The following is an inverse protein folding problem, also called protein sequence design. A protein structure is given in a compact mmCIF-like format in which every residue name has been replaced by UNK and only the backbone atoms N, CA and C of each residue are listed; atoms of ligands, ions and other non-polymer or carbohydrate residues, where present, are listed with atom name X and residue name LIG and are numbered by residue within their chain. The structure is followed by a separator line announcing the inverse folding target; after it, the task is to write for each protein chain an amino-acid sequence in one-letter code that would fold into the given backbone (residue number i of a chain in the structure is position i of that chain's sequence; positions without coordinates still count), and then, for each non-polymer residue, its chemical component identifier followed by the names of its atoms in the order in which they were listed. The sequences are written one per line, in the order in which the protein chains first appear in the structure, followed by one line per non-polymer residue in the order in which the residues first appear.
data_IF_863010839340
#
_entry.id   IF_863010839340
#
_cell.length_a   1.000
_cell.length_b   1.000
_cell.length_c   1.000
_cell.angle_alpha   90.00
_cell.angle_beta   90.00
_cell.angle_gamma   90.00
#
_symmetry.space_group_name_H-M   'P 1'
#
loop_
_entity.id
_entity.type
_entity.pdbx_description
1 polymer ?
#
# COMPACT_ATOMS: atom_id res chain seq x y z
N UNK A 1 -16.63 51.52 -10.01
CA UNK A 1 -15.91 50.18 -10.13
C UNK A 1 -16.09 49.53 -9.26
N UNK A 2 -16.15 48.04 -9.60
CA UNK A 2 -15.94 47.16 -8.40
C UNK A 2 -14.43 46.34 -8.82
N UNK A 3 -13.87 46.33 -7.55
CA UNK A 3 -12.55 45.84 -7.38
C UNK A 3 -12.63 44.17 -7.28
N UNK A 4 -12.03 43.19 -8.19
CA UNK A 4 -11.65 41.93 -7.69
C UNK A 4 -10.85 41.76 -7.68
N UNK A 5 -10.27 40.67 -6.72
CA UNK A 5 -9.49 39.41 -5.64
C UNK A 5 -9.57 37.98 -6.45
N UNK A 6 -8.18 38.16 -7.54
CA UNK A 6 -7.76 37.20 -8.44
C UNK A 6 -6.84 36.08 -7.90
N UNK A 7 -7.32 34.72 -7.36
CA UNK A 7 -6.52 33.85 -7.02
C UNK A 7 -6.24 32.51 -7.43
N UNK A 8 -5.42 32.29 -8.14
CA UNK A 8 -5.47 31.24 -8.76
C UNK A 8 -4.44 30.32 -7.86
N UNK A 9 -4.57 29.13 -8.09
CA UNK A 9 -3.83 27.81 -7.52
C UNK A 9 -4.08 27.03 -8.45
N UNK A 10 -2.45 26.32 -8.49
CA UNK A 10 -1.83 24.97 -9.60
C UNK A 10 -1.41 24.29 -8.44
N UNK A 11 -1.71 22.81 -8.76
CA UNK A 11 -1.53 21.79 -8.37
C UNK A 11 0.21 20.90 -8.64
N UNK A 12 0.62 20.10 -8.46
CA UNK A 12 1.97 19.60 -9.01
C UNK A 12 1.70 19.33 -10.27
N UNK A 13 1.05 18.19 -10.32
CA UNK A 13 0.57 17.32 -11.85
C UNK A 13 -0.33 18.15 -12.73
N UNK A 14 0.08 19.67 -12.36
CA UNK A 14 -0.20 21.18 -13.17
C UNK A 14 -1.81 21.18 -13.17
N UNK A 15 -2.96 21.14 -12.29
CA UNK A 15 -4.28 21.39 -12.45
C UNK A 15 -4.10 22.60 -11.83
N UNK A 16 -4.85 23.35 -12.45
CA UNK A 16 -4.94 25.20 -12.05
C UNK A 16 -6.48 25.60 -12.13
N UNK A 17 -6.93 25.89 -11.33
CA UNK A 17 -8.22 26.80 -11.02
C UNK A 17 -8.30 27.68 -10.82
N UNK A 18 -8.75 28.90 -10.74
CA UNK A 18 -9.24 30.43 -10.88
C UNK A 18 -10.17 31.05 -9.95
N UNK A 19 -10.29 31.64 -8.80
CA UNK A 19 -11.36 32.06 -8.19
C UNK A 19 -11.07 33.30 -7.37
N UNK A 20 -12.44 34.19 -8.18
CA UNK A 20 -12.59 35.55 -8.11
C UNK A 20 -13.22 35.63 -6.62
N UNK A 21 -13.05 36.44 -6.26
CA UNK A 21 -13.60 37.59 -5.04
C UNK A 21 -14.20 39.07 -5.37
N UNK A 22 -15.26 39.13 -5.56
CA UNK A 22 -15.81 40.49 -5.60
C UNK A 22 -15.62 41.26 -3.97
N UNK A 23 -15.38 42.21 -4.14
CA UNK A 23 -15.15 43.33 -3.23
C UNK A 23 -15.18 44.99 -3.14
N UNK A 24 -15.38 45.68 -2.49
CA UNK A 24 -14.11 46.75 -2.34
C UNK A 24 -13.33 46.44 -1.43
N UNK A 25 -12.21 47.21 -1.40
CA UNK A 25 -10.66 46.66 -0.76
C UNK A 25 -10.14 47.87 -0.95
N UNK A 26 -9.79 48.79 0.31
CA UNK A 26 -9.27 49.62 0.74
C UNK A 26 -7.50 49.13 0.48
N UNK A 27 -6.78 51.04 0.37
CA UNK A 27 -5.55 50.63 0.65
C UNK A 27 -5.00 50.38 1.85
N UNK A 28 -3.90 49.25 2.02
CA UNK A 28 -3.84 49.40 3.31
C UNK A 28 -2.84 50.07 4.32
N UNK A 29 -3.15 50.71 5.32
CA UNK A 29 -2.28 51.86 5.64
C UNK A 29 -0.55 50.94 6.17
N UNK A 30 -0.56 50.19 6.39
CA UNK A 30 0.80 49.38 5.63
C UNK A 30 1.08 48.26 4.44
N UNK A 31 1.59 48.71 3.85
CA UNK A 31 1.70 48.14 2.48
C UNK A 31 2.24 46.35 2.68
N UNK A 32 3.68 46.64 3.20
CA UNK A 32 4.51 45.67 3.30
C UNK A 32 3.87 44.57 4.53
N UNK A 33 3.20 44.62 5.66
CA UNK A 33 2.38 44.05 6.57
C UNK A 33 0.86 43.54 6.08
N UNK A 34 0.25 44.13 4.76
CA UNK A 34 -0.78 43.59 4.26
C UNK A 34 -0.32 42.46 3.29
N UNK A 35 0.72 42.40 2.35
CA UNK A 35 1.36 41.55 1.79
C UNK A 35 2.06 40.41 2.60
N UNK A 36 2.71 40.29 3.47
CA UNK A 36 3.09 39.47 4.36
C UNK A 36 1.56 38.30 4.61
N UNK A 37 0.75 39.30 5.57
CA UNK A 37 -0.20 38.87 5.70
C UNK A 37 -1.00 38.02 4.82
N UNK A 38 -1.50 38.68 3.38
CA UNK A 38 -1.85 37.35 2.35
C UNK A 38 -1.51 35.87 2.23
N UNK A 39 0.12 36.69 1.75
CA UNK A 39 0.85 35.41 2.07
C UNK A 39 1.08 33.91 2.95
N UNK A 40 0.77 34.77 4.52
CA UNK A 40 0.66 33.85 5.63
C UNK A 40 -0.91 33.35 5.68
N UNK A 41 -1.73 33.67 5.06
CA UNK A 41 -3.03 33.19 5.09
C UNK A 41 -3.37 32.24 4.11
N UNK A 42 -2.71 32.54 2.82
CA UNK A 42 -2.89 31.98 1.69
C UNK A 42 -1.97 30.58 2.38
N UNK A 43 -0.95 30.37 2.76
CA UNK A 43 -0.30 29.66 3.23
C UNK A 43 -0.47 28.46 4.45
N UNK A 44 -1.74 28.92 4.82
CA UNK A 44 -2.43 27.94 5.41
C UNK A 44 -2.48 26.41 5.38
N UNK A 45 -2.51 25.84 4.85
CA UNK A 45 -3.36 24.55 4.19
C UNK A 45 -2.88 23.49 4.75
N UNK A 46 -2.78 23.54 6.04
CA UNK A 46 -2.91 22.34 7.03
C UNK A 46 -3.78 21.29 7.47
N UNK A 47 -5.22 22.06 6.86
CA UNK A 47 -6.18 21.18 6.98
C UNK A 47 -6.54 20.48 5.68
N UNK A 48 -5.28 20.50 4.70
CA UNK A 48 -5.76 19.84 3.33
C UNK A 48 -4.60 19.28 2.53
N UNK A 49 -4.81 18.76 1.51
CA UNK A 49 -3.54 17.55 1.14
C UNK A 49 -2.26 18.30 0.17
N UNK A 50 -2.50 20.28 0.79
CA UNK A 50 -1.40 20.65 -0.39
C UNK A 50 -0.97 21.41 0.93
N UNK A 51 0.50 21.62 0.45
CA UNK A 51 1.45 22.99 0.99
C UNK A 51 1.75 23.75 -0.08
N UNK A 52 2.08 24.92 0.32
CA UNK A 52 2.15 25.81 -0.64
C UNK A 52 3.90 25.66 -1.01
N UNK A 53 4.00 25.85 -2.03
CA UNK A 53 5.77 25.80 -2.47
C UNK A 53 6.11 27.50 -3.19
N UNK A 54 5.54 27.99 -3.95
CA UNK A 54 5.45 29.37 -4.07
C UNK A 54 4.02 30.28 -3.55
N UNK A 55 4.22 31.48 -3.81
CA UNK A 55 2.90 32.21 -3.37
C UNK A 55 3.16 33.87 -4.03
N UNK A 56 3.07 34.00 -5.25
CA UNK A 56 3.15 35.55 -5.89
C UNK A 56 1.82 36.35 -5.33
N UNK A 57 2.18 37.71 -5.09
CA UNK A 57 1.18 38.50 -5.07
C UNK A 57 1.35 39.92 -6.28
N UNK A 58 0.24 39.83 -7.30
CA UNK A 58 0.54 40.85 -8.23
C UNK A 58 -0.62 41.61 -8.04
N UNK A 59 -0.61 42.84 -6.75
CA UNK A 59 -1.54 43.64 -6.93
C UNK A 59 -0.80 45.05 -7.15
N UNK A 60 -1.63 45.94 -7.72
CA UNK A 60 -1.40 47.26 -8.03
C UNK A 60 -1.37 48.02 -6.85
N UNK A 61 -1.81 47.82 -5.79
CA UNK A 61 -1.12 48.25 -4.42
C UNK A 61 -1.70 47.22 -3.45
N UNK A 62 -0.71 47.65 -2.17
CA UNK A 62 -1.11 46.54 -0.97
C UNK A 62 -2.72 46.70 -0.27
N UNK A 63 -3.44 46.14 -1.13
CA UNK A 63 -5.07 46.14 -0.79
C UNK A 63 -5.26 45.42 0.61
N UNK A 64 -5.97 45.92 1.97
CA UNK A 64 -6.83 45.10 3.02
C UNK A 64 -7.61 44.22 2.66
N UNK A 65 -7.32 43.08 2.86
CA UNK A 65 -8.22 42.39 2.79
C UNK A 65 -8.95 40.80 4.43
N UNK A 66 -9.98 41.29 4.91
CA UNK A 66 -10.46 41.09 5.97
C UNK A 66 -9.75 39.08 5.78
N UNK A 67 -9.01 38.85 7.00
CA UNK A 67 -8.49 37.59 7.38
C UNK A 67 -9.88 36.47 7.28
N UNK A 68 -11.46 36.62 7.47
CA UNK A 68 -12.56 36.13 7.51
C UNK A 68 -12.67 35.70 6.06
N UNK A 69 -12.47 36.91 5.27
CA UNK A 69 -13.05 36.62 3.76
C UNK A 69 -11.69 36.06 2.57
N UNK A 70 -10.44 36.14 3.13
CA UNK A 70 -9.42 35.37 2.95
C UNK A 70 -9.85 34.13 3.10
N UNK A 71 -9.64 33.72 4.81
CA UNK A 71 -10.23 32.23 4.78
C UNK A 71 -11.01 31.42 4.02
N UNK A 72 -12.00 32.18 3.69
CA UNK A 72 -13.30 31.71 3.06
C UNK A 72 -12.48 31.34 1.57
N UNK A 73 -12.22 32.58 0.67
CA UNK A 73 -11.51 32.59 -0.61
C UNK A 73 -10.41 31.73 -0.65
N UNK A 74 -9.81 31.21 0.24
CA UNK A 74 -8.71 30.27 -0.26
C UNK A 74 -9.70 29.12 0.34
N UNK A 75 -10.64 28.98 0.83
CA UNK A 75 -10.74 27.54 1.35
C UNK A 75 -11.91 27.11 -0.13
N UNK A 76 -13.09 27.86 -0.49
CA UNK A 76 -13.63 27.27 -1.63
C UNK A 76 -12.19 28.13 -2.88
N UNK A 77 -11.16 27.85 -3.12
CA UNK A 77 -10.49 27.83 -4.19
C UNK A 77 -9.55 26.93 -4.09
N UNK A 78 -9.51 26.40 -2.54
CA UNK A 78 -8.79 24.69 -2.50
C UNK A 78 -10.23 23.51 -2.79
N UNK A 79 -11.51 23.77 -2.45
CA UNK A 79 -11.90 22.64 -2.87
C UNK A 79 -12.18 23.02 -4.40
N UNK A 80 -12.43 23.87 -5.22
CA UNK A 80 -12.59 23.83 -6.94
C UNK A 80 -11.00 23.10 -7.47
N UNK A 81 -10.21 22.79 -6.48
CA UNK A 81 -8.84 22.48 -7.06
C UNK A 81 -9.02 21.10 -6.99
N UNK A 82 -9.87 20.45 -5.91
CA UNK A 82 -9.94 19.57 -5.07
C UNK A 82 -10.66 18.15 -6.47
N UNK A 83 -11.74 19.13 -6.21
CA UNK A 83 -12.85 18.72 -7.97
C UNK A 83 -12.22 19.02 -9.20
N UNK A 84 -11.18 19.88 -9.30
CA UNK A 84 -10.30 19.69 -10.85
C UNK A 84 -9.53 18.77 -11.06
N UNK A 85 -8.66 18.32 -9.80
CA UNK A 85 -7.66 17.24 -9.85
C UNK A 85 -8.47 15.83 -9.82
N UNK A 86 -9.79 16.09 -9.40
CA UNK A 86 -10.43 14.26 -9.54
C UNK A 86 -11.17 14.55 -10.84
N UNK A 87 -11.71 15.11 -11.60
CA UNK A 87 -12.11 15.19 -12.63
C UNK A 87 -10.56 14.71 -13.47
N UNK A 88 -9.87 15.55 -13.65
CA UNK A 88 -8.56 15.17 -14.42
C UNK A 88 -7.66 13.80 -14.32
N UNK A 89 -8.37 13.10 -13.10
CA UNK A 89 -7.90 11.99 -12.70
C UNK A 89 -8.27 10.57 -13.61
N UNK A 90 -7.01 10.27 -14.02
CA UNK A 90 -6.74 9.05 -15.22
C UNK A 90 -6.75 7.80 -14.63
N UNK A 91 -7.38 6.79 -13.91
CA UNK A 91 -6.95 5.75 -13.27
C UNK A 91 -6.64 4.25 -14.34
N UNK A 92 -5.24 4.49 -13.55
CA UNK A 92 -4.46 3.18 -14.27
C UNK A 92 -4.84 2.68 -14.69
N UNK A 93 -4.90 1.68 -16.17
CA UNK A 93 -5.44 0.88 -16.84
C UNK A 93 -4.00 -0.61 -16.38
N UNK A 94 -4.67 -1.55 -16.42
CA UNK A 94 -3.40 -2.96 -16.39
C UNK A 94 -2.87 -2.47 -17.99
N UNK A 95 -1.44 -2.52 -18.22
CA UNK A 95 -0.76 -2.73 -19.21
C UNK A 95 -1.10 -4.31 -19.96
N UNK A 96 -0.95 -4.02 -20.99
CA UNK A 96 -1.38 -5.19 -22.08
C UNK A 96 0.35 -6.23 -21.87
N UNK A 97 -0.13 -7.23 -22.03
CA UNK A 97 0.80 -8.62 -21.72
C UNK A 97 1.82 -8.24 -22.75
N UNK A 98 3.33 -7.98 -23.10
CA UNK A 98 3.88 -8.00 -23.88
C UNK A 98 3.83 -9.20 -25.47
N UNK A 99 4.68 -8.03 -26.27
CA UNK A 99 4.97 -9.35 -27.47
C UNK A 99 6.12 -9.38 -27.20
N UNK A 100 7.04 -10.82 -27.40
CA UNK A 100 6.40 -12.09 -26.91
C UNK A 100 6.21 -12.12 -25.57
N UNK A 101 5.33 -12.88 -24.76
CA UNK A 101 4.72 -13.35 -23.75
C UNK A 101 6.02 -13.81 -22.72
N UNK A 102 5.84 -13.14 -21.75
CA UNK A 102 7.33 -13.21 -20.33
C UNK A 102 7.19 -14.85 -20.60
N UNK A 103 8.19 -15.42 -19.90
CA UNK A 103 8.26 -17.05 -19.68
C UNK A 103 8.57 -16.95 -17.45
N UNK A 104 7.98 -17.63 -16.99
CA UNK A 104 8.33 -18.01 -15.63
C UNK A 104 9.50 -18.61 -15.54
N UNK A 105 10.05 -18.09 -14.55
CA UNK A 105 11.06 -18.65 -14.80
C UNK A 105 11.93 -19.82 -14.44
N UNK A 106 10.58 -20.81 -13.58
CA UNK A 106 10.83 -22.05 -12.77
C UNK A 106 9.85 -22.87 -14.04
N UNK A 107 9.84 -24.08 -14.72
CA UNK A 107 9.16 -25.02 -14.76
C UNK A 107 8.32 -25.96 -14.30
N UNK A 108 8.64 -25.96 -13.03
CA UNK A 108 8.21 -27.15 -12.03
C UNK A 108 7.59 -26.05 -10.81
N UNK A 109 6.52 -26.04 -10.23
CA UNK A 109 6.09 -25.37 -8.83
C UNK A 109 5.65 -26.28 -7.96
N UNK A 110 6.44 -26.04 -6.86
CA UNK A 110 5.78 -27.56 -5.90
C UNK A 110 5.08 -26.75 -5.31
N UNK A 111 4.54 -27.45 -4.31
CA UNK A 111 2.87 -26.64 -2.84
C UNK A 111 3.71 -25.02 -2.79
N UNK A 112 4.90 -25.60 -2.31
CA UNK A 112 5.04 -23.60 -2.33
C UNK A 112 4.79 -22.67 -2.88
N UNK A 113 4.28 -23.29 -3.93
CA UNK A 113 3.83 -21.55 -5.37
C UNK A 113 2.74 -21.46 -4.72
N UNK A 114 1.81 -22.36 -3.98
CA UNK A 114 0.33 -22.00 -3.47
C UNK A 114 -1.00 -21.76 -4.71
N UNK A 115 -0.29 -22.58 -5.63
CA UNK A 115 -1.25 -22.31 -7.12
C UNK A 115 -2.57 -23.45 -6.82
N UNK A 116 -3.08 -22.91 -6.07
CA UNK A 116 -4.76 -23.74 -5.79
C UNK A 116 -5.54 -23.65 -6.35
N UNK A 117 -6.06 -22.61 -7.38
CA UNK A 117 -6.83 -22.44 -8.02
C UNK A 117 -6.88 -22.91 -9.46
N UNK A 118 -7.85 -23.03 -10.43
CA UNK A 118 -7.65 -23.53 -11.93
C UNK A 118 -7.63 -22.34 -12.77
N UNK A 119 -7.78 -20.79 -12.39
CA UNK A 119 -7.20 -19.77 -13.04
C UNK A 119 -5.47 -19.58 -12.97
N UNK A 120 -5.20 -19.99 -11.63
CA UNK A 120 -3.86 -20.10 -11.45
C UNK A 120 -2.69 -20.12 -11.90
N UNK A 121 -3.24 -22.19 -12.27
CA UNK A 121 -2.56 -23.08 -13.18
C UNK A 121 -2.66 -22.88 -14.33
N UNK A 122 -4.12 -22.41 -15.02
CA UNK A 122 -3.89 -21.46 -16.44
C UNK A 122 -3.13 -20.78 -16.77
N UNK A 123 -3.11 -19.68 -15.74
CA UNK A 123 -1.88 -18.73 -15.59
C UNK A 123 -0.81 -18.99 -15.92
N UNK A 124 -0.40 -19.67 -15.25
CA UNK A 124 1.22 -20.27 -15.24
C UNK A 124 1.95 -21.02 -16.32
N UNK A 125 1.08 -22.10 -16.74
CA UNK A 125 1.22 -22.87 -17.93
C UNK A 125 1.00 -22.03 -19.31
N UNK A 126 0.56 -20.73 -19.38
CA UNK A 126 0.35 -19.69 -20.42
C UNK A 126 1.85 -19.34 -20.29
N UNK A 127 2.59 -19.12 -19.38
CA UNK A 127 3.67 -18.86 -19.41
C UNK A 127 4.72 -19.61 -19.06
N UNK A 128 4.55 -21.02 -19.01
CA UNK A 128 5.75 -21.73 -19.46
C UNK A 128 5.84 -22.93 -18.72
N UNK A 129 4.96 -22.64 -17.32
CA UNK A 129 4.96 -23.93 -16.59
C UNK A 129 4.86 -25.07 -16.59
N UNK A 130 5.14 -25.89 -16.97
CA UNK A 130 5.18 -27.48 -17.67
C UNK A 130 4.14 -28.38 -16.07
N UNK A 131 5.00 -28.25 -14.87
CA UNK A 131 4.37 -29.11 -13.71
C UNK A 131 3.84 -28.13 -12.60
N UNK A 132 2.66 -28.34 -12.08
CA UNK A 132 2.12 -27.71 -10.91
C UNK A 132 1.72 -28.65 -9.87
N UNK A 133 2.33 -28.79 -8.70
CA UNK A 133 1.90 -29.86 -7.65
C UNK A 133 0.66 -28.70 -6.78
N UNK A 134 0.12 -29.93 -6.36
CA UNK A 134 -1.00 -29.46 -5.51
C UNK A 134 -0.31 -28.52 -4.28
N UNK A 135 -1.37 -26.78 -4.46
CA UNK A 135 -1.23 -26.34 -3.06
C UNK A 135 -1.22 -27.29 -1.64
N UNK A 136 -0.33 -26.48 -0.84
CA UNK A 136 -0.40 -27.57 0.57
C UNK A 136 -1.98 -27.63 1.05
N UNK A 137 -2.72 -26.04 1.14
CA UNK A 137 -4.29 -26.41 1.48
C UNK A 137 -5.39 -27.39 0.42
N UNK A 138 -4.46 -27.99 -1.03
CA UNK A 138 -5.27 -29.15 -1.22
C UNK A 138 -5.12 -30.91 -0.29
N UNK A 139 -4.89 -30.71 0.65
CA UNK A 139 -4.53 -32.01 1.31
C UNK A 139 -4.03 -32.79 1.25
N UNK A 140 -2.86 -33.00 -0.19
CA UNK A 140 -2.06 -33.92 -0.75
C UNK A 140 -0.81 -33.83 0.40
N UNK A 141 0.09 -33.13 0.56
CA UNK A 141 1.12 -32.88 1.32
C UNK A 141 0.56 -33.15 2.99
N UNK A 142 0.79 -34.84 3.34
CA UNK A 142 0.72 -35.37 4.25
C UNK A 142 1.80 -35.48 5.56
N UNK A 143 2.98 -35.22 4.80
CA UNK A 143 4.16 -35.55 5.78
C UNK A 143 4.79 -34.26 6.23
N UNK A 144 6.06 -34.19 7.07
CA UNK A 144 6.57 -32.78 7.27
C UNK A 144 7.16 -32.24 6.52
N UNK A 145 6.80 -30.71 5.92
CA UNK A 145 7.19 -29.98 4.97
C UNK A 145 7.46 -28.63 5.63
N UNK A 146 8.40 -27.62 4.65
CA UNK A 146 8.24 -26.56 5.36
C UNK A 146 6.95 -25.74 5.30
N UNK A 147 5.95 -24.91 6.13
CA UNK A 147 5.05 -24.60 6.39
C UNK A 147 5.67 -23.12 6.38
N UNK A 148 6.33 -22.04 6.48
CA UNK A 148 7.13 -21.07 6.23
C UNK A 148 8.65 -20.98 6.23
N UNK A 149 9.02 -20.54 5.38
CA UNK A 149 10.07 -20.17 4.73
C UNK A 149 10.52 -18.67 5.22
N UNK A 150 11.49 -18.00 6.11
CA UNK A 150 12.04 -16.72 6.67
C UNK A 150 13.11 -16.73 6.57
N UNK A 151 13.40 -15.13 6.22
CA UNK A 151 15.10 -14.71 6.33
C UNK A 151 15.38 -14.36 7.71
N UNK A 152 14.32 -14.40 8.66
CA UNK A 152 14.68 -14.28 10.01
C UNK A 152 15.40 -15.01 10.61
N UNK A 153 16.25 -15.33 10.99
CA UNK A 153 16.95 -16.44 11.59
C UNK A 153 17.09 -16.58 12.73
N UNK A 154 16.55 -17.19 13.71
CA UNK A 154 17.00 -17.73 15.00
C UNK A 154 18.60 -17.84 15.41
N UNK A 155 19.40 -18.45 14.60
CA UNK A 155 20.28 -18.51 14.68
C UNK A 155 21.48 -17.60 14.70
N UNK A 156 20.95 -16.74 14.04
CA UNK A 156 21.25 -15.16 13.91
C UNK A 156 20.94 -14.24 15.13
N UNK A 157 20.17 -14.80 15.84
CA UNK A 157 19.14 -13.73 17.27
C UNK A 157 20.26 -14.08 18.08
N UNK A 158 20.54 -15.53 18.07
CA UNK A 158 21.02 -16.44 18.95
C UNK A 158 22.40 -16.21 19.09
N UNK A 159 22.94 -15.23 18.18
CA UNK A 159 24.71 -15.48 18.09
C UNK A 159 25.26 -17.11 17.76
N UNK A 160 24.48 -17.96 16.77
CA UNK A 160 24.31 -19.19 16.56
C UNK A 160 25.11 -19.59 15.50
N UNK A 161 24.92 -17.92 14.42
CA UNK A 161 24.78 -18.62 13.11
C UNK A 161 26.84 -19.05 12.67
N UNK A 162 26.41 -20.07 11.78
CA UNK A 162 27.73 -20.13 11.10
C UNK A 162 28.63 -19.19 10.22
N UNK A 163 27.78 -18.36 9.98
CA UNK A 163 28.33 -17.20 8.53
C UNK A 163 29.06 -15.76 9.04
N UNK A 164 28.52 -15.86 10.97
CA UNK A 164 28.96 -14.80 11.81
C UNK A 164 30.05 -15.12 12.76
N UNK A 165 30.45 -17.11 12.93
CA UNK A 165 31.32 -17.07 13.84
C UNK A 165 32.93 -16.75 13.20
N UNK A 166 33.58 -16.75 12.96
CA UNK A 166 35.05 -16.72 12.72
C UNK A 166 35.81 -17.70 12.77
N UNK A 167 35.73 -18.64 12.83
CA UNK A 167 36.94 -19.43 13.10
C UNK A 167 36.51 -20.20 14.45
N UNK A 168 36.02 -20.34 15.64
CA UNK A 168 36.10 -20.84 17.18
C UNK A 168 34.98 -21.24 17.68
N UNK A 169 33.55 -21.25 16.86
CA UNK A 169 32.59 -22.25 17.57
C UNK A 169 32.28 -23.40 16.85
N UNK A 170 32.56 -25.00 17.87
CA UNK A 170 31.81 -26.03 17.25
C UNK A 170 30.24 -25.82 16.64
N UNK A 171 29.79 -24.78 16.21
CA UNK A 171 28.38 -24.51 15.82
C UNK A 171 27.85 -25.44 14.87
N UNK A 172 28.71 -25.97 14.29
CA UNK A 172 28.30 -27.23 13.46
C UNK A 172 27.39 -28.29 14.08
N UNK A 173 27.32 -28.27 15.59
CA UNK A 173 26.54 -29.56 16.64
C UNK A 173 25.07 -28.68 17.24
N UNK A 174 24.76 -27.16 16.18
CA UNK A 174 23.59 -26.42 16.54
C UNK A 174 22.91 -27.71 17.18
N UNK A 175 22.09 -27.61 18.42
CA UNK A 175 21.19 -28.53 18.69
C UNK A 175 19.80 -28.05 17.65
N UNK A 176 18.81 -29.37 17.92
CA UNK A 176 17.74 -29.16 16.60
C UNK A 176 16.79 -28.17 17.63
N UNK A 177 16.08 -26.95 16.82
CA UNK A 177 15.89 -25.83 17.21
C UNK A 177 14.36 -26.09 17.17
N UNK A 178 13.41 -25.77 17.96
CA UNK A 178 11.96 -25.68 18.19
C UNK A 178 10.94 -25.03 18.37
N UNK A 179 10.09 -24.58 17.69
CA UNK A 179 8.98 -23.50 18.40
C UNK A 179 8.04 -24.43 19.06
N UNK A 180 7.67 -24.01 20.27
CA UNK A 180 7.03 -24.74 20.81
C UNK A 180 5.41 -23.53 21.21
N UNK A 181 4.45 -24.04 21.22
CA UNK A 181 3.22 -23.60 20.97
C UNK A 181 2.13 -24.14 21.74
N UNK A 182 1.98 -24.21 23.43
CA UNK A 182 0.84 -25.01 24.15
C UNK A 182 1.01 -26.82 23.40
N UNK A 183 0.54 -27.29 23.06
CA UNK A 183 0.91 -28.89 22.83
C UNK A 183 1.65 -28.81 21.37
N UNK A 184 2.00 -27.92 20.40
CA UNK A 184 2.48 -28.35 19.44
C UNK A 184 4.13 -27.67 19.43
N UNK A 185 4.63 -28.86 19.02
CA UNK A 185 6.38 -28.65 18.39
C UNK A 185 6.50 -28.46 17.25
N UNK A 186 6.77 -27.29 16.63
CA UNK A 186 7.30 -27.45 15.42
C UNK A 186 8.74 -27.15 15.07
N UNK A 187 9.39 -27.83 14.23
CA UNK A 187 10.99 -28.31 14.34
C UNK A 187 11.34 -27.34 13.16
N UNK A 188 12.34 -26.76 13.53
CA UNK A 188 13.49 -25.85 12.93
C UNK A 188 14.56 -26.32 11.97
N UNK A 189 14.21 -25.90 10.67
CA UNK A 189 15.39 -26.41 9.59
C UNK A 189 16.13 -25.21 9.56
N UNK A 190 17.25 -25.14 9.14
CA UNK A 190 18.51 -24.16 8.71
C UNK A 190 19.05 -23.80 7.25
N UNK A 191 18.73 -23.56 6.33
CA UNK A 191 19.34 -23.58 5.54
C UNK A 191 20.26 -22.61 5.15
N UNK A 192 22.15 -22.33 5.50
CA UNK A 192 22.43 -21.00 5.79
C UNK A 192 22.89 -20.51 4.17
N UNK A 193 22.89 -21.65 3.04
CA UNK A 193 23.17 -21.16 1.99
C UNK A 193 22.76 -20.19 1.36
N UNK A 194 21.14 -20.11 1.29
CA UNK A 194 20.36 -19.20 0.58
C UNK A 194 19.56 -18.25 2.10
N UNK A 195 20.49 -18.66 3.19
CA UNK A 195 20.54 -17.62 4.36
C UNK A 195 18.72 -17.92 4.90
N UNK A 196 18.35 -19.45 5.15
CA UNK A 196 16.78 -19.21 5.13
C UNK A 196 16.95 -20.31 6.42
N UNK A 197 15.44 -19.98 7.08
CA UNK A 197 14.89 -20.47 8.66
C UNK A 197 13.40 -21.65 7.92
N UNK A 198 13.44 -22.62 7.93
CA UNK A 198 12.27 -23.28 7.36
C UNK A 198 11.79 -24.06 9.05
N UNK A 199 10.29 -23.42 9.04
CA UNK A 199 9.41 -24.11 10.08
C UNK A 199 9.28 -25.05 9.29
N UNK A 200 9.32 -26.29 9.70
CA UNK A 200 8.56 -27.71 9.43
C UNK A 200 7.62 -28.10 10.65
N UNK A 201 6.45 -28.55 9.55
CA UNK A 201 5.05 -28.59 9.66
C UNK A 201 4.52 -30.03 9.59
N UNK A 202 3.89 -30.56 10.17
CA UNK A 202 2.72 -31.96 9.60
C UNK A 202 1.16 -31.15 9.28
N UNK A 203 0.42 -31.76 8.58
CA UNK A 203 -1.35 -31.40 8.42
C UNK A 203 -1.70 -31.64 9.50
N UNK A 204 -2.76 -31.59 10.27
CA UNK A 204 -3.63 -31.85 11.39
C UNK A 204 -4.35 -33.00 10.37
N UNK A 205 -5.09 -33.66 11.33
CA UNK A 205 -5.82 -34.64 11.02
C UNK A 205 -7.34 -33.88 10.96
N UNK A 206 -7.45 -33.43 12.12
CA UNK A 206 -8.67 -32.46 12.39
C UNK A 206 -8.83 -31.54 10.81
N UNK A 207 -7.82 -31.07 10.39
CA UNK A 207 -7.99 -29.80 9.09
C UNK A 207 -8.20 -31.15 7.98
N UNK A 208 -7.29 -32.14 7.77
CA UNK A 208 -7.62 -33.10 6.70
C UNK A 208 -9.49 -33.63 6.44
N UNK A 209 -9.96 -33.92 8.12
CA UNK A 209 -11.28 -33.73 7.89
C UNK A 209 -12.39 -32.32 7.42
N UNK A 210 -11.57 -31.69 7.33
CA UNK A 210 -12.43 -30.47 6.65
C UNK A 210 -12.38 -29.81 5.59
N UNK A 211 -13.48 -29.81 4.91
CA UNK A 211 -13.79 -29.36 3.59
C UNK A 211 -12.75 -28.70 2.74
N UNK A 212 -12.41 -28.84 1.68
CA UNK A 212 -11.32 -27.85 0.98
C UNK A 212 -11.53 -26.65 0.36
N UNK A 213 -10.60 -25.78 0.60
CA UNK A 213 -11.16 -23.95 0.97
C UNK A 213 -11.92 -23.88 -0.57
N UNK A 214 -12.35 -23.47 -0.69
CA UNK A 214 -13.07 -22.95 -1.73
C UNK A 214 -14.28 -24.22 -2.54
N UNK A 215 -14.51 -25.49 -1.70
CA UNK A 215 -15.12 -26.45 -2.43
C UNK A 215 -16.76 -26.37 -1.43
N UNK A 216 -16.71 -25.34 -0.48
CA UNK A 216 -18.24 -25.39 -0.16
C UNK A 216 -18.54 -23.95 -0.64
N UNK A 217 -19.96 -24.21 -1.61
CA UNK A 217 -20.27 -22.76 -2.06
C UNK A 217 -21.19 -21.85 -0.84
N UNK A 218 -20.45 -21.34 -0.45
CA UNK A 218 -21.34 -20.24 0.54
C UNK A 218 -21.76 -19.35 -0.65
N UNK A 219 -23.76 -19.86 -1.23
CA UNK A 219 -23.97 -18.60 -1.76
C UNK A 219 -24.31 -17.33 -0.87
N UNK A 220 -23.74 -16.02 -0.50
CA UNK A 220 -24.25 -15.02 0.16
C UNK A 220 -24.50 -13.84 -1.10
N UNK A 221 -26.22 -14.00 -0.66
CA UNK A 221 -26.83 -13.25 -1.34
C UNK A 221 -26.28 -11.40 -1.54
N UNK A 222 -26.02 -10.52 -2.93
CA UNK A 222 -25.50 -9.67 -2.66
C UNK A 222 -26.53 -8.32 -1.52
N UNK A 223 -27.78 -9.04 -0.83
CA UNK A 223 -28.63 -8.35 0.61
C UNK A 223 -27.48 -8.48 1.34
N UNK A 224 -27.07 -9.90 1.58
CA UNK A 224 -26.57 -10.46 3.05
C UNK A 224 -24.92 -9.20 2.89
N UNK A 225 -24.69 -9.45 1.86
CA UNK A 225 -22.88 -8.97 1.61
C UNK A 225 -23.23 -7.64 1.75
N UNK A 226 -24.61 -6.84 1.52
CA UNK A 226 -24.15 -5.32 1.76
C UNK A 226 -24.39 -5.15 3.85
N UNK A 227 -25.18 -6.13 4.09
CA UNK A 227 -25.60 -6.10 6.15
C UNK A 227 -24.17 -6.15 6.10
N UNK A 228 -23.02 -6.37 5.93
CA UNK A 228 -21.44 -6.78 6.81
C UNK A 228 -20.92 -5.51 6.12
N UNK A 229 -21.17 -4.51 5.30
CA UNK A 229 -20.72 -3.20 5.34
C UNK A 229 -20.87 -2.36 6.11
N UNK A 230 -19.37 -1.52 6.74
CA UNK A 230 -19.33 -0.44 7.49
C UNK A 230 -20.38 0.29 7.48
N UNK A 231 -21.63 0.99 7.76
CA UNK A 231 -22.62 2.07 7.50
C UNK A 231 -21.61 3.49 6.97
N UNK A 232 -21.96 3.78 5.84
CA UNK A 232 -21.35 5.14 5.77
C UNK A 232 -21.85 6.33 6.64
N UNK A 233 -20.70 6.60 7.42
CA UNK A 233 -21.16 7.49 7.99
C UNK A 233 -21.59 9.31 7.58
N UNK A 234 -21.92 9.50 7.76
CA UNK A 234 -23.26 11.10 6.95
C UNK A 234 -22.02 12.41 6.81
#
# INVERSE_FOLDING_TARGET
WQEQLILTLTSEEGVSVTHTLDGQFDDANNAEKALSNLKNVLAKLGQTLYYARDIQVNLPGALFVPNGLLNVFRREAIEMLDKARLARYKRGVRKSVSDPAPVYPQTHLSFLANVYNQKAREFYHCYGVQLIDAAYEAHQEKGDVPVMITKHCLRFAFNLCPKQAKGNIKSWKATPMQLVNGDEVLTLKFDCRPCEMHVIGKIKDHILKMPLPGSVVGSVSPEDLMKTLPKRKP
#
